data_IF_588981576773
#
_entry.id   IF_588981576773
#
_cell.length_a   1.000
_cell.length_b   1.000
_cell.length_c   1.000
_cell.angle_alpha   90.00
_cell.angle_beta   90.00
_cell.angle_gamma   90.00
#
_symmetry.space_group_name_H-M   'P 1'
#
loop_
_entity.id
_entity.type
_entity.pdbx_description
1 polymer ?
#
# COMPACT_ATOMS: atom_id res chain seq x y z
N UNK A 1 27.88 10.27 -6.91
CA UNK A 1 27.26 11.55 -6.53
C UNK A 1 26.16 11.10 -6.16
N UNK A 2 25.34 11.81 -5.63
CA UNK A 2 24.17 10.99 -5.05
C UNK A 2 23.29 11.36 -6.14
N UNK A 3 21.95 10.17 -6.43
CA UNK A 3 21.60 10.74 -7.42
C UNK A 3 19.86 10.49 -7.01
N UNK A 4 18.64 11.32 -7.79
CA UNK A 4 17.56 11.39 -7.13
C UNK A 4 16.72 10.21 -6.77
N UNK A 5 17.06 9.50 -7.20
CA UNK A 5 16.51 7.81 -7.19
C UNK A 5 17.02 7.14 -5.81
N UNK A 6 18.30 7.83 -5.53
CA UNK A 6 18.95 7.09 -4.50
C UNK A 6 18.64 8.03 -3.14
N UNK A 7 18.20 8.79 -3.24
CA UNK A 7 17.55 10.05 -2.00
C UNK A 7 16.53 9.64 -2.10
N UNK A 8 15.31 9.74 -2.79
CA UNK A 8 13.94 8.96 -2.47
C UNK A 8 14.14 7.58 -2.09
N UNK A 9 14.55 6.86 -2.56
CA UNK A 9 14.59 5.27 -2.29
C UNK A 9 15.29 5.48 -0.36
N UNK A 10 15.87 6.32 0.36
CA UNK A 10 16.70 6.61 1.54
C UNK A 10 15.70 7.55 2.46
N UNK A 11 14.54 7.89 1.75
CA UNK A 11 13.83 8.97 2.15
C UNK A 11 12.61 7.90 2.82
N UNK A 12 11.87 6.94 1.81
CA UNK A 12 11.09 6.16 1.90
C UNK A 12 11.51 4.84 2.70
N UNK A 13 13.03 4.46 3.16
CA UNK A 13 13.38 3.45 3.54
C UNK A 13 13.05 4.13 5.23
N UNK A 14 13.68 5.08 5.41
CA UNK A 14 13.22 6.00 6.86
C UNK A 14 11.86 5.43 7.18
N UNK A 15 11.06 6.08 6.29
CA UNK A 15 9.65 6.19 6.90
C UNK A 15 9.02 4.53 7.34
N UNK A 16 9.61 3.65 6.16
CA UNK A 16 9.23 2.19 6.73
C UNK A 16 9.85 1.56 7.84
N UNK A 17 11.25 1.54 8.25
CA UNK A 17 12.10 1.50 8.90
C UNK A 17 11.28 2.12 10.55
N UNK A 18 11.30 3.33 10.27
CA UNK A 18 11.03 4.15 11.85
C UNK A 18 9.45 3.64 12.07
N UNK A 19 8.45 3.47 10.65
CA UNK A 19 6.64 3.24 11.56
C UNK A 19 7.11 1.81 11.96
N UNK A 20 7.79 0.81 11.53
CA UNK A 20 8.26 -1.11 11.92
C UNK A 20 8.50 -0.50 13.66
N UNK A 21 9.93 0.08 14.17
CA UNK A 21 10.06 0.47 14.94
C UNK A 21 9.11 1.02 15.98
N UNK A 22 8.60 2.03 15.53
CA UNK A 22 7.79 2.48 16.77
C UNK A 22 6.21 1.61 17.28
N UNK A 23 5.90 0.82 15.61
CA UNK A 23 4.86 -0.24 15.91
C UNK A 23 4.91 -1.27 16.78
N UNK A 24 6.36 -1.51 16.51
CA UNK A 24 6.71 -2.65 17.53
C UNK A 24 7.18 -2.08 18.93
N UNK A 25 7.97 -1.14 19.46
CA UNK A 25 7.35 0.01 20.67
C UNK A 25 6.21 0.06 21.39
N UNK A 26 4.97 0.45 20.39
CA UNK A 26 4.03 0.52 20.71
C UNK A 26 3.58 -0.85 21.30
N UNK A 27 3.58 -1.33 20.41
CA UNK A 27 2.61 -2.96 20.82
C UNK A 27 3.78 -3.56 22.00
N UNK A 28 4.67 -3.43 22.12
CA UNK A 28 5.06 -3.75 23.85
C UNK A 28 4.52 -2.86 24.53
N UNK A 29 4.38 -2.14 24.68
CA UNK A 29 3.36 -1.54 25.53
C UNK A 29 2.32 -1.41 25.88
N UNK A 30 1.93 -1.34 24.56
CA UNK A 30 0.16 -2.00 24.80
C UNK A 30 -0.05 -3.41 25.38
N UNK A 31 1.19 -4.51 25.53
CA UNK A 31 1.17 -5.81 26.07
C UNK A 31 1.27 -6.06 27.58
N UNK A 32 1.75 -4.74 27.90
CA UNK A 32 2.05 -4.19 29.25
C UNK A 32 0.91 -3.83 29.65
N UNK A 33 0.08 -3.40 29.53
CA UNK A 33 -0.97 -2.44 29.87
C UNK A 33 -2.09 -2.80 30.16
N UNK A 34 -2.46 -2.12 31.47
CA UNK A 34 -4.09 -2.92 32.48
C UNK A 34 -4.97 -2.73 31.71
N UNK A 35 -5.86 -2.50 32.25
CA UNK A 35 -7.82 -1.81 31.96
C UNK A 35 -7.56 -0.24 31.68
N UNK A 36 -6.86 0.38 31.54
CA UNK A 36 -6.89 1.63 31.42
C UNK A 36 -7.20 2.33 29.80
N UNK A 37 -8.69 3.37 30.13
CA UNK A 37 -9.37 3.46 28.49
C UNK A 37 -8.24 5.11 28.22
N UNK A 38 -7.71 5.62 29.18
CA UNK A 38 -6.61 6.77 28.54
C UNK A 38 -5.54 6.03 28.09
N UNK A 39 -4.64 6.84 27.53
CA UNK A 39 -3.16 6.72 27.34
C UNK A 39 -2.37 7.05 28.16
N UNK A 40 -1.18 6.54 28.68
CA UNK A 40 -0.37 6.70 29.14
C UNK A 40 0.71 8.15 28.54
N UNK A 41 1.15 8.71 28.82
CA UNK A 41 2.31 9.39 28.42
C UNK A 41 3.24 8.60 27.94
N UNK A 42 3.65 7.62 27.67
CA UNK A 42 4.41 6.81 27.01
C UNK A 42 3.68 6.42 25.68
N UNK A 43 2.43 6.03 26.07
CA UNK A 43 1.80 5.38 24.67
C UNK A 43 1.83 6.86 23.57
N UNK A 44 1.24 8.20 24.43
CA UNK A 44 1.42 9.19 23.59
C UNK A 44 2.62 9.66 23.06
N UNK A 45 3.49 9.30 23.61
CA UNK A 45 4.78 9.99 22.74
C UNK A 45 5.22 9.30 21.57
N UNK A 46 5.17 7.71 21.68
CA UNK A 46 5.30 6.77 20.64
C UNK A 46 4.13 6.80 19.79
N UNK A 47 2.79 6.15 19.92
CA UNK A 47 1.30 5.71 18.78
C UNK A 47 1.75 7.36 17.72
N UNK A 48 1.70 8.11 17.67
CA UNK A 48 1.87 9.57 17.02
C UNK A 48 2.83 9.56 16.07
N UNK A 49 3.95 8.75 16.27
CA UNK A 49 5.26 8.41 15.68
C UNK A 49 5.06 7.89 14.45
N UNK A 50 4.16 6.71 14.72
CA UNK A 50 3.92 5.51 13.52
C UNK A 50 3.07 6.42 12.19
N UNK A 51 2.04 7.14 13.36
CA UNK A 51 0.92 7.96 12.40
C UNK A 51 1.56 8.95 11.66
N UNK A 52 2.12 9.57 12.10
CA UNK A 52 2.72 10.31 11.11
C UNK A 52 4.15 9.92 10.46
N UNK A 53 4.53 9.04 10.18
CA UNK A 53 5.19 7.93 9.76
C UNK A 53 4.52 7.07 8.38
N UNK A 54 3.50 6.82 8.56
CA UNK A 54 2.54 6.24 7.49
C UNK A 54 2.55 7.57 6.34
N UNK A 55 1.87 8.85 7.04
CA UNK A 55 1.42 10.28 6.08
C UNK A 55 2.36 10.50 5.70
N UNK A 56 4.07 10.58 6.16
CA UNK A 56 5.19 11.18 5.37
C UNK A 56 5.41 9.49 4.28
N UNK A 57 5.08 8.68 4.31
CA UNK A 57 5.42 7.54 3.76
C UNK A 57 4.23 8.15 2.34
N UNK A 58 3.07 8.20 2.40
CA UNK A 58 2.31 8.63 1.62
C UNK A 58 2.88 9.45 1.19
N UNK A 59 2.93 10.72 1.43
CA UNK A 59 3.45 11.71 1.06
C UNK A 59 4.79 11.74 -0.02
N UNK A 60 5.47 10.83 0.60
CA UNK A 60 7.14 10.49 -0.64
C UNK A 60 6.76 9.85 -1.62
N UNK A 61 5.85 8.91 -1.24
CA UNK A 61 5.74 7.45 -2.45
C UNK A 61 4.45 8.14 -3.54
N UNK A 62 3.87 9.81 -2.90
CA UNK A 62 3.15 10.45 -4.08
C UNK A 62 3.58 11.33 -5.29
N UNK A 63 5.28 10.97 -5.06
CA UNK A 63 6.15 11.58 -6.06
C UNK A 63 7.06 10.54 -7.20
N UNK A 64 6.27 10.65 -7.81
CA UNK A 64 6.92 9.52 -9.13
C UNK A 64 8.36 9.18 -9.73
N UNK A 65 8.44 8.14 -8.81
CA UNK A 65 10.20 7.49 -9.05
C UNK A 65 10.72 7.61 -10.18
N UNK A 66 9.66 7.43 -12.16
CA UNK A 66 10.25 7.70 -13.01
C UNK A 66 10.55 9.14 -13.35
N UNK A 67 9.68 10.14 -12.50
CA UNK A 67 9.79 11.59 -13.47
C UNK A 67 10.38 12.04 -11.57
N UNK A 68 11.24 11.75 -11.48
CA UNK A 68 11.87 12.47 -10.25
C UNK A 68 12.59 13.70 -10.33
N UNK A 69 12.09 15.28 -10.13
CA UNK A 69 13.19 16.21 -10.35
C UNK A 69 14.78 15.79 -10.33
N UNK A 70 15.86 17.14 -10.50
CA UNK A 70 16.92 16.56 -9.48
C UNK A 70 16.76 16.84 -8.21
N UNK A 71 18.38 16.34 -7.49
CA UNK A 71 18.75 15.88 -6.23
C UNK A 71 18.45 17.43 -5.23
N UNK A 72 18.70 18.80 -5.57
CA UNK A 72 18.24 19.58 -4.96
C UNK A 72 17.14 19.97 -4.37
N UNK A 73 16.13 19.81 -6.04
CA UNK A 73 14.64 20.49 -5.68
C UNK A 73 14.13 19.17 -5.59
N UNK A 74 14.30 17.78 -5.54
CA UNK A 74 13.75 16.62 -4.66
C UNK A 74 14.05 16.72 -3.53
N UNK A 75 15.46 17.02 -2.71
CA UNK A 75 14.99 17.62 -1.28
C UNK A 75 14.36 18.61 -0.76
N UNK A 76 14.42 19.75 -1.46
CA UNK A 76 13.61 20.79 -1.40
C UNK A 76 12.19 19.97 -1.24
N UNK A 77 11.25 19.35 -1.92
CA UNK A 77 10.09 18.80 -2.02
C UNK A 77 10.03 17.53 -1.04
N UNK A 78 11.06 16.77 -0.52
CA UNK A 78 10.68 16.01 0.57
C UNK A 78 10.70 17.05 2.58
N UNK A 79 11.57 17.95 1.86
CA UNK A 79 11.26 18.93 3.51
C UNK A 79 10.04 19.51 3.35
N UNK A 80 9.19 19.46 2.12
CA UNK A 80 8.30 20.36 2.15
C UNK A 80 7.05 19.31 2.65
N UNK A 81 7.24 18.14 1.93
CA UNK A 81 6.32 16.99 2.30
C UNK A 81 6.41 16.76 3.94
N UNK A 82 7.50 16.58 4.82
CA UNK A 82 7.23 16.92 5.66
C UNK A 82 7.19 17.68 6.86
N UNK A 83 7.02 18.54 6.74
CA UNK A 83 6.30 20.05 7.08
C UNK A 83 4.52 19.78 6.89
N UNK A 84 4.42 19.27 5.61
CA UNK A 84 2.73 19.58 5.38
C UNK A 84 2.02 18.34 5.33
N UNK A 85 2.62 17.19 5.30
CA UNK A 85 1.62 15.56 5.47
C UNK A 85 1.10 15.28 6.84
N UNK A 86 -0.35 15.24 6.26
CA UNK A 86 -1.01 14.63 7.93
C UNK A 86 -1.95 13.78 7.29
N UNK A 87 -2.41 13.06 7.60
CA UNK A 87 -3.59 12.51 7.38
C UNK A 87 -4.69 12.45 8.33
N UNK A 88 -5.69 12.08 8.83
CA UNK A 88 -7.07 12.45 9.83
C UNK A 88 -6.65 11.95 10.79
N UNK A 89 -5.47 11.19 11.30
CA UNK A 89 -4.75 10.33 12.52
C UNK A 89 -4.60 11.32 12.84
N UNK A 90 -3.96 11.73 12.21
CA UNK A 90 -2.43 13.01 12.65
C UNK A 90 -3.46 14.09 13.23
N UNK A 91 -4.28 14.41 12.31
CA UNK A 91 -5.28 16.09 12.52
C UNK A 91 -5.78 15.93 13.73
N UNK A 92 -6.28 14.66 14.32
CA UNK A 92 -7.13 14.56 15.27
C UNK A 92 -6.58 14.46 16.37
N UNK A 93 -5.44 14.31 16.52
CA UNK A 93 -4.40 14.52 17.49
C UNK A 93 -4.68 15.81 18.41
N UNK A 94 -5.43 16.38 19.55
CA UNK A 94 -5.51 16.94 20.75
C UNK A 94 -4.19 17.26 21.62
N UNK A 95 -3.74 16.11 21.82
CA UNK A 95 -2.52 16.24 23.29
C UNK A 95 -1.39 17.00 22.58
N UNK A 96 -1.29 17.33 23.31
CA UNK A 96 0.56 18.01 23.89
C UNK A 96 1.55 17.43 23.36
N UNK A 97 1.53 16.26 23.99
CA UNK A 97 2.66 15.48 24.18
C UNK A 97 2.49 14.54 22.93
N UNK A 98 1.36 14.95 22.17
CA UNK A 98 1.08 13.50 20.81
C UNK A 98 1.74 14.30 19.75
N UNK A 99 1.49 15.56 19.85
CA UNK A 99 1.96 16.62 18.57
C UNK A 99 2.83 17.11 18.52
N UNK A 100 3.68 17.04 19.94
CA UNK A 100 5.18 16.92 20.20
C UNK A 100 5.58 15.58 19.70
N UNK A 101 5.26 14.68 19.71
CA UNK A 101 5.99 13.39 19.07
C UNK A 101 6.21 13.43 17.43
N UNK A 102 4.82 14.23 16.97
CA UNK A 102 4.67 14.14 15.49
C UNK A 102 5.91 15.45 14.99
N UNK A 103 6.17 16.14 15.62
CA UNK A 103 7.01 17.11 15.42
C UNK A 103 8.46 16.76 15.20
N UNK A 104 8.85 15.92 16.51
CA UNK A 104 10.13 15.55 16.36
C UNK A 104 10.30 14.81 15.87
N UNK A 105 9.28 13.38 15.44
CA UNK A 105 9.47 12.49 13.92
C UNK A 105 9.76 13.27 12.99
N UNK A 106 8.67 14.62 12.47
CA UNK A 106 9.12 15.33 11.11
C UNK A 106 10.80 16.18 10.77
N UNK A 107 10.93 16.32 12.52
CA UNK A 107 12.54 17.28 12.69
C UNK A 107 13.29 15.91 11.98
N UNK A 108 13.42 14.69 12.54
CA UNK A 108 14.22 13.62 12.79
C UNK A 108 14.20 13.50 10.97
N UNK A 109 13.25 13.03 10.02
CA UNK A 109 12.94 13.04 8.88
C UNK A 109 13.95 13.64 8.31
N UNK A 110 13.77 14.77 8.65
CA UNK A 110 14.39 16.62 7.66
C UNK A 110 16.04 16.53 7.69
N UNK A 111 16.52 15.64 9.20
CA UNK A 111 17.34 15.18 9.50
C UNK A 111 18.28 14.67 9.07
N UNK A 112 17.50 13.39 8.61
CA UNK A 112 18.20 12.15 8.03
C UNK A 112 18.50 12.20 6.35
N UNK A 113 17.04 12.74 6.01
CA UNK A 113 17.78 13.26 4.64
C UNK A 113 18.51 13.88 4.09
N UNK A 114 18.81 15.28 5.00
CA UNK A 114 20.14 16.43 4.59
C UNK A 114 21.58 16.25 5.47
N UNK A 115 21.41 14.93 5.88
CA UNK A 115 22.84 13.99 6.80
C UNK A 115 22.97 12.54 6.01
N UNK A 116 22.71 12.25 4.65
CA UNK A 116 23.20 11.52 3.99
C UNK A 116 24.60 11.13 3.70
N UNK A 117 25.51 10.24 4.18
CA UNK A 117 26.43 10.27 3.91
C UNK A 117 26.51 9.41 2.41
N UNK A 118 27.56 10.31 1.84
CA UNK A 118 27.96 9.83 0.72
C UNK A 118 28.70 8.08 0.92
N UNK A 119 29.22 7.98 1.56
CA UNK A 119 29.79 6.19 1.79
C UNK A 119 28.52 5.05 1.83
N UNK A 120 27.42 6.11 1.98
CA UNK A 120 25.98 5.09 2.53
C UNK A 120 25.40 4.67 1.03
N UNK A 121 25.60 5.77 -0.23
CA UNK A 121 24.74 5.89 -0.94
C UNK A 121 25.18 4.28 -2.35
N UNK A 122 26.28 4.18 -1.78
CA UNK A 122 26.71 2.66 -2.99
C UNK A 122 26.08 1.26 -2.63
N UNK A 123 25.53 1.46 -1.63
CA UNK A 123 24.83 0.20 -0.57
C UNK A 123 22.70 0.45 -0.66
N UNK A 124 22.63 1.87 -1.08
CA UNK A 124 21.06 2.11 -1.23
C UNK A 124 20.33 1.48 -2.54
N UNK A 125 20.19 -0.24 -2.38
CA UNK A 125 19.18 -0.65 -3.19
C UNK A 125 18.04 -0.21 -3.16
N UNK A 126 17.51 -0.18 -4.42
CA UNK A 126 15.98 0.75 -5.36
C UNK A 126 14.88 -0.03 -4.07
N UNK A 127 13.87 0.49 -3.99
CA UNK A 127 12.79 -0.11 -3.59
C UNK A 127 11.90 -0.10 -4.84
N UNK A 128 10.91 -1.34 -4.36
CA UNK A 128 10.34 -1.59 -5.25
C UNK A 128 9.26 -0.03 -5.77
N UNK A 129 8.75 -0.44 -7.16
CA UNK A 129 7.52 0.91 -7.53
C UNK A 129 6.34 0.99 -6.71
N UNK A 130 6.56 2.11 -6.30
CA UNK A 130 5.19 2.83 -5.49
C UNK A 130 4.63 3.59 -5.69
N UNK A 131 3.30 4.34 -6.07
CA UNK A 131 2.75 5.98 -6.41
C UNK A 131 1.70 5.90 -6.23
N UNK A 132 1.51 6.63 -4.97
CA UNK A 132 0.29 7.32 -4.41
C UNK A 132 -0.73 7.84 -5.73
N UNK A 133 -2.12 8.10 -5.63
CA UNK A 133 -2.65 9.43 -6.16
C UNK A 133 -3.78 8.99 -6.16
N UNK A 134 -5.18 9.88 -6.35
CA UNK A 134 -6.48 10.20 -6.14
C UNK A 134 -6.93 9.49 -7.18
N UNK A 135 -6.99 7.59 -7.40
CA UNK A 135 -7.29 6.68 -8.39
C UNK A 135 -8.47 7.48 -8.28
N UNK A 136 -9.55 7.72 -7.73
CA UNK A 136 -11.13 7.82 -7.81
C UNK A 136 -11.20 9.14 -8.62
N UNK A 137 -10.39 10.22 -8.58
CA UNK A 137 -10.63 11.11 -9.67
C UNK A 137 -10.11 10.54 -11.02
N UNK A 138 -10.48 9.47 -11.57
CA UNK A 138 -9.66 9.21 -12.76
C UNK A 138 -10.44 8.75 -13.48
N UNK A 139 -10.66 8.81 -14.58
CA UNK A 139 -11.52 8.05 -15.88
C UNK A 139 -11.10 6.44 -15.84
N UNK A 140 -9.99 5.70 -15.21
CA UNK A 140 -9.59 4.56 -15.42
C UNK A 140 -10.30 3.78 -14.20
N UNK A 141 -10.63 4.49 -13.12
CA UNK A 141 -11.27 3.59 -12.12
C UNK A 141 -13.08 3.69 -12.24
N UNK A 142 -13.61 4.90 -13.21
CA UNK A 142 -15.00 4.52 -13.55
C UNK A 142 -15.03 3.37 -14.88
N UNK A 143 -14.34 3.39 -15.41
CA UNK A 143 -14.34 2.59 -16.42
C UNK A 143 -14.24 0.63 -15.73
N UNK A 144 -13.18 0.53 -14.58
CA UNK A 144 -13.42 -0.48 -13.59
C UNK A 144 -14.56 -0.55 -13.07
N UNK A 145 -14.97 0.17 -12.66
CA UNK A 145 -16.24 0.04 -11.79
C UNK A 145 -17.22 -0.37 -12.69
N UNK A 146 -17.40 0.28 -14.04
CA UNK A 146 -18.25 -0.25 -15.28
C UNK A 146 -18.03 -1.69 -15.40
N UNK A 147 -17.16 -1.88 -16.00
CA UNK A 147 -16.65 -3.20 -16.17
C UNK A 147 -16.69 -4.45 -15.75
N UNK A 148 -16.68 -4.19 -14.49
CA UNK A 148 -16.56 -5.69 -13.12
C UNK A 148 -17.85 -4.78 -12.24
N UNK A 149 -18.62 -3.70 -12.64
CA UNK A 149 -19.81 -3.67 -12.00
C UNK A 149 -19.23 -3.61 -10.17
N UNK A 150 -18.43 -3.18 -10.53
CA UNK A 150 -18.02 -2.10 -8.64
C UNK A 150 -19.25 -1.39 -8.51
N UNK A 151 -19.88 -1.28 -8.11
CA UNK A 151 -21.08 -0.14 -7.41
C UNK A 151 -20.33 0.55 -6.44
N UNK A 152 -20.75 1.48 -6.35
CA UNK A 152 -20.53 2.86 -5.33
C UNK A 152 -21.12 2.62 -4.31
N UNK A 153 -22.01 1.92 -4.29
CA UNK A 153 -23.16 1.58 -2.99
C UNK A 153 -22.62 0.95 -2.07
N UNK A 154 -20.96 0.54 -1.72
CA UNK A 154 -20.87 0.10 -0.96
C UNK A 154 -20.58 -1.40 -0.55
N UNK A 155 -21.04 -2.36 -1.73
CA UNK A 155 -21.04 -3.58 -1.53
C UNK A 155 -20.99 -4.62 -3.02
N UNK A 156 -19.84 -4.23 -3.49
CA UNK A 156 -18.91 -5.23 -4.01
C UNK A 156 -18.77 -6.25 -3.67
N UNK A 157 -19.68 -7.07 -3.93
CA UNK A 157 -19.86 -8.55 -3.12
C UNK A 157 -19.92 -9.38 -3.73
N UNK A 158 -18.54 -10.38 -4.60
CA UNK A 158 -18.59 -11.48 -5.59
C UNK A 158 -19.71 -12.77 -5.61
N UNK A 159 -20.38 -12.78 -4.00
CA UNK A 159 -21.37 -13.65 -3.42
C UNK A 159 -23.04 -13.45 -3.21
N UNK A 160 -23.79 -12.01 -3.50
CA UNK A 160 -24.95 -11.67 -3.51
C UNK A 160 -25.28 -11.65 -5.07
N UNK A 161 -24.00 -10.85 -6.03
CA UNK A 161 -24.62 -10.74 -7.50
C UNK A 161 -23.87 -11.72 -7.78
N UNK A 162 -24.91 -12.66 -8.47
CA UNK A 162 -24.98 -13.78 -9.99
C UNK A 162 -23.58 -13.08 -10.44
N UNK A 163 -22.15 -14.04 -10.63
CA UNK A 163 -21.26 -13.75 -11.40
C UNK A 163 -21.48 -13.66 -13.01
N UNK A 164 -21.11 -11.75 -13.49
CA UNK A 164 -21.87 -11.37 -14.26
C UNK A 164 -21.53 -12.07 -15.44
N UNK A 165 -21.14 -13.28 -16.08
CA UNK A 165 -20.74 -14.25 -17.04
C UNK A 165 -19.73 -15.40 -16.44
N UNK A 166 -19.49 -16.45 -16.86
CA UNK A 166 -17.81 -17.15 -16.76
C UNK A 166 -16.93 -16.44 -16.96
N UNK A 167 -16.89 -15.11 -16.31
CA UNK A 167 -15.62 -14.43 -16.27
C UNK A 167 -15.25 -14.22 -14.81
N UNK A 168 -15.67 -14.64 -13.56
CA UNK A 168 -15.50 -14.32 -12.45
C UNK A 168 -15.41 -15.82 -12.12
N UNK A 169 -14.37 -15.68 -10.62
CA UNK A 169 -14.27 -17.04 -9.99
C UNK A 169 -13.97 -16.76 -8.52
N UNK A 170 -14.28 -17.00 -7.61
CA UNK A 170 -14.15 -16.76 -6.48
C UNK A 170 -13.09 -18.04 -5.87
N UNK A 171 -11.92 -17.67 -4.90
CA UNK A 171 -10.93 -17.96 -4.01
C UNK A 171 -11.14 -17.75 -2.61
N UNK A 172 -10.92 -18.73 -1.85
CA UNK A 172 -10.63 -18.69 -0.42
C UNK A 172 -9.12 -17.77 0.25
N UNK A 173 -9.05 -17.06 0.57
CA UNK A 173 -7.93 -15.93 0.90
C UNK A 173 -6.92 -17.08 0.85
N UNK A 174 -6.49 -18.03 1.81
CA UNK A 174 -5.60 -19.50 1.76
C UNK A 174 -4.92 -19.34 0.13
N UNK A 175 -6.11 -19.21 -0.60
CA UNK A 175 -5.19 -19.36 -2.28
C UNK A 175 -3.86 -18.42 -2.48
N UNK A 176 -4.09 -17.16 -1.96
CA UNK A 176 -2.56 -16.03 -1.79
C UNK A 176 -1.49 -16.59 -0.84
N UNK A 177 -1.39 -17.80 -0.28
CA UNK A 177 -0.15 -18.77 0.22
C UNK A 177 1.07 -18.46 -1.06
N UNK A 178 2.28 -18.64 -0.62
CA UNK A 178 3.35 -18.83 -1.20
C UNK A 178 2.98 -19.43 -2.68
N UNK A 179 2.20 -20.10 -2.98
CA UNK A 179 2.02 -20.83 -4.16
C UNK A 179 1.29 -20.08 -5.49
N UNK A 180 -0.21 -19.28 -4.58
CA UNK A 180 -1.40 -18.66 -5.54
C UNK A 180 -0.41 -17.58 -5.99
N UNK A 181 0.66 -16.70 -5.07
CA UNK A 181 1.33 -15.39 -5.28
C UNK A 181 2.52 -16.00 -6.06
N UNK A 182 3.21 -17.29 -6.41
CA UNK A 182 3.84 -17.62 -7.43
C UNK A 182 3.08 -18.21 -8.58
N UNK A 183 2.24 -17.74 -8.57
CA UNK A 183 1.20 -18.53 -9.97
C UNK A 183 0.74 -17.23 -10.54
N UNK A 184 0.43 -16.30 -9.92
CA UNK A 184 -0.01 -14.69 -10.14
C UNK A 184 1.33 -13.83 -10.46
N UNK A 185 2.68 -14.58 -9.96
CA UNK A 185 3.81 -14.06 -10.22
C UNK A 185 4.56 -14.15 -12.15
N UNK A 186 3.78 -15.48 -12.19
CA UNK A 186 4.50 -15.96 -13.30
C UNK A 186 3.34 -15.22 -14.66
N UNK A 187 2.13 -15.55 -14.03
CA UNK A 187 0.94 -14.90 -15.13
C UNK A 187 1.66 -13.32 -15.51
N UNK A 188 1.52 -12.43 -14.63
CA UNK A 188 1.82 -11.36 -14.31
C UNK A 188 3.63 -10.88 -15.38
N UNK A 189 4.32 -11.68 -15.19
CA UNK A 189 5.60 -11.62 -16.01
C UNK A 189 5.40 -12.14 -17.51
N UNK A 190 4.64 -13.39 -17.92
CA UNK A 190 4.27 -13.67 -19.07
C UNK A 190 3.50 -12.58 -19.47
N UNK A 191 2.81 -11.91 -19.25
CA UNK A 191 1.60 -10.94 -19.90
C UNK A 191 2.48 -9.78 -19.85
N UNK A 192 3.81 -9.48 -19.33
CA UNK A 192 4.59 -8.22 -19.42
C UNK A 192 4.02 -7.33 -18.59
N UNK A 193 3.25 -7.67 -17.43
CA UNK A 193 2.63 -6.92 -16.58
C UNK A 193 3.71 -6.19 -15.72
N UNK A 194 4.00 -4.77 -15.50
CA UNK A 194 4.74 -4.07 -15.04
C UNK A 194 4.39 -2.77 -13.54
N UNK A 195 3.21 -3.14 -14.11
CA UNK A 195 2.40 -2.11 -12.65
C UNK A 195 1.00 -2.65 -13.05
N UNK A 196 0.74 -2.19 -11.27
CA UNK A 196 -0.57 -2.81 -11.34
C UNK A 196 -1.22 -1.64 -10.50
N UNK A 197 -2.37 -1.59 -10.77
CA UNK A 197 -3.28 -0.08 -10.00
C UNK A 197 -3.67 -0.95 -8.90
N UNK A 198 -3.86 -0.44 -8.09
CA UNK A 198 -4.05 -0.34 -6.50
C UNK A 198 -5.77 0.49 -6.35
N UNK A 199 -6.43 -0.17 -5.91
CA UNK A 199 -7.88 0.82 -5.23
C UNK A 199 -8.01 -0.06 -4.03
N UNK A 200 -7.86 1.00 -3.38
CA UNK A 200 -7.61 0.94 -1.97
C UNK A 200 -9.64 1.15 -0.95
N UNK A 201 -10.66 0.81 -0.57
CA UNK A 201 -11.96 1.39 -0.42
C UNK A 201 -11.55 2.36 0.80
N UNK A 202 -10.72 1.61 1.77
CA UNK A 202 -10.60 2.55 3.26
C UNK A 202 -9.18 2.57 2.96
N UNK A 203 -8.37 4.03 2.01
CA UNK A 203 -7.50 4.36 2.17
C UNK A 203 -6.54 4.88 1.35
N UNK A 204 -5.72 5.41 0.54
CA UNK A 204 -5.04 5.65 -0.49
C UNK A 204 -4.77 4.89 -1.46
N UNK A 205 -5.30 4.94 -2.72
CA UNK A 205 -5.16 3.83 -4.14
C UNK A 205 -3.36 4.43 -4.52
N UNK A 206 -3.31 3.28 -4.89
CA UNK A 206 -1.77 3.45 -5.69
C UNK A 206 -1.60 2.43 -6.44
N UNK A 207 -0.56 2.87 -7.51
CA UNK A 207 0.42 2.26 -8.51
C UNK A 207 1.37 1.50 -7.99
N UNK A 208 1.65 -0.40 -7.84
CA UNK A 208 2.64 -0.64 -7.68
C UNK A 208 3.41 -1.38 -8.51
N UNK A 209 4.73 -2.21 -8.12
CA UNK A 209 4.95 -3.57 -9.12
C UNK A 209 4.08 -4.53 -8.50
N UNK A 210 3.65 -5.50 -9.49
CA UNK A 210 2.88 -6.73 -9.49
C UNK A 210 2.86 -7.65 -7.94
N UNK A 211 2.34 -7.79 -7.36
CA UNK A 211 2.82 -8.74 -5.79
C UNK A 211 3.57 -7.98 -5.02
N UNK A 212 3.85 -6.66 -4.99
CA UNK A 212 4.85 -6.02 -4.13
C UNK A 212 4.21 -6.11 -2.28
N UNK A 213 2.85 -6.03 -2.25
CA UNK A 213 2.28 -6.21 -1.28
C UNK A 213 1.16 -7.31 -0.85
N UNK A 214 1.88 -7.68 0.40
CA UNK A 214 0.18 -8.45 0.75
C UNK A 214 -0.92 -8.02 0.37
N UNK A 215 -1.78 -9.17 0.09
CA UNK A 215 -3.11 -8.59 -0.20
C UNK A 215 -3.64 -8.75 1.72
N UNK A 216 -4.63 -7.43 1.58
CA UNK A 216 -5.00 -7.22 3.48
C UNK A 216 -6.13 -7.63 2.99
N UNK A 217 -6.73 -8.28 4.11
CA UNK A 217 -8.04 -8.44 4.56
C UNK A 217 -8.81 -7.66 4.76
N UNK A 218 -8.37 -6.51 3.89
CA UNK A 218 -9.17 -5.20 3.07
C UNK A 218 -10.20 -5.28 2.22
N UNK A 219 -10.71 -4.46 1.69
CA UNK A 219 -11.26 -4.47 0.32
C UNK A 219 -10.25 -3.76 -0.72
N UNK A 220 -9.64 -4.37 -1.73
CA UNK A 220 -8.59 -3.72 -2.36
C UNK A 220 -8.81 -4.37 -3.72
N UNK A 221 -8.41 -4.14 -4.79
CA UNK A 221 -8.60 -4.06 -6.09
C UNK A 221 -7.56 -4.17 -6.83
N UNK A 222 -7.01 -4.74 -7.59
CA UNK A 222 -5.99 -4.81 -8.19
C UNK A 222 -6.31 -5.56 -9.66
N UNK A 223 -5.77 -4.40 -10.30
CA UNK A 223 -6.21 -4.15 -12.12
C UNK A 223 -4.86 -3.29 -12.68
N UNK A 224 -4.97 -3.63 -14.08
CA UNK A 224 -4.31 -3.19 -14.71
C UNK A 224 -4.76 -1.85 -15.85
N UNK A 225 -4.26 -0.87 -17.19
CA UNK A 225 -4.76 -0.42 -17.49
C UNK A 225 -5.75 -1.29 -18.94
N UNK A 226 -5.60 -2.02 -19.14
CA UNK A 226 -6.88 -3.07 -19.98
C UNK A 226 -7.72 -3.29 -19.84
N UNK A 227 -8.13 -3.43 -18.47
CA UNK A 227 -9.19 -3.76 -17.52
C UNK A 227 -9.71 -5.33 -17.80
N UNK A 228 -8.53 -6.11 -18.53
CA UNK A 228 -8.90 -7.44 -18.84
C UNK A 228 -8.68 -7.96 -17.65
N UNK A 229 -8.64 -8.00 -16.18
CA UNK A 229 -8.24 -8.88 -15.05
C UNK A 229 -8.77 -7.81 -14.05
N UNK A 230 -9.12 -8.35 -13.30
CA UNK A 230 -9.23 -7.72 -12.02
C UNK A 230 -9.04 -8.48 -10.71
N UNK A 231 -8.26 -8.39 -9.97
CA UNK A 231 -8.40 -9.37 -8.21
C UNK A 231 -8.86 -8.17 -7.37
N UNK A 232 -9.65 -9.01 -6.23
CA UNK A 232 -10.46 -8.11 -5.28
C UNK A 232 -9.99 -9.20 -4.17
N UNK A 233 -9.72 -8.26 -3.00
CA UNK A 233 -9.77 -8.87 -1.72
C UNK A 233 -10.61 -8.77 -0.63
N UNK A 234 -11.32 -9.29 -0.30
CA UNK A 234 -12.52 -8.84 0.77
C UNK A 234 -12.27 -9.19 2.04
N UNK A 235 -13.19 -8.43 3.23
CA UNK A 235 -12.75 -8.58 4.52
C UNK A 235 -13.46 -9.90 4.77
N UNK A 236 -14.23 -10.36 4.55
CA UNK A 236 -14.66 -11.89 4.54
C UNK A 236 -13.63 -13.09 4.26
N UNK A 237 -12.26 -12.96 4.29
CA UNK A 237 -11.09 -13.56 3.80
C UNK A 237 -11.40 -14.39 1.92
N UNK A 238 -12.24 -14.08 1.51
CA UNK A 238 -12.45 -14.55 -0.33
C UNK A 238 -11.82 -13.56 -1.28
N UNK A 239 -11.30 -14.05 -1.82
CA UNK A 239 -10.53 -12.91 -3.05
C UNK A 239 -11.68 -13.45 -4.38
N UNK A 240 -12.19 -12.38 -5.00
CA UNK A 240 -12.74 -12.35 -6.38
C UNK A 240 -11.45 -12.51 -7.36
N UNK A 241 -11.77 -13.19 -8.58
CA UNK A 241 -11.05 -13.32 -9.61
C UNK A 241 -11.53 -13.27 -10.55
N UNK A 242 -11.25 -12.22 -11.74
CA UNK A 242 -12.19 -11.79 -12.75
C UNK A 242 -11.11 -11.35 -14.18
N UNK A 243 -11.52 -11.98 -15.36
CA UNK A 243 -11.39 -11.93 -16.44
C UNK A 243 -10.65 -13.20 -17.17
N UNK A 244 -11.40 -13.68 -18.03
CA UNK A 244 -11.22 -14.95 -18.79
C UNK A 244 -9.49 -15.05 -18.77
N UNK A 245 -8.87 -14.65 -19.24
CA UNK A 245 -7.38 -15.13 -19.32
C UNK A 245 -6.42 -15.30 -17.92
N UNK A 246 -6.76 -14.78 -17.19
CA UNK A 246 -6.18 -14.80 -16.12
C UNK A 246 -6.94 -16.14 -14.96
N UNK A 247 -8.00 -16.24 -15.15
CA UNK A 247 -9.01 -17.56 -15.02
C UNK A 247 -8.70 -18.50 -15.57
N UNK A 248 -8.70 -18.83 -16.83
CA UNK A 248 -8.25 -20.29 -17.12
C UNK A 248 -6.90 -20.38 -17.03
N UNK A 249 -5.81 -19.46 -16.56
CA UNK A 249 -4.65 -19.54 -16.31
C UNK A 249 -4.28 -20.10 -14.95
N UNK A 250 -5.27 -19.61 -14.00
CA UNK A 250 -5.62 -20.14 -12.56
C UNK A 250 -5.74 -21.63 -13.17
N UNK A 251 -6.78 -21.80 -13.67
CA UNK A 251 -7.65 -23.52 -13.44
C UNK A 251 -6.28 -24.68 -14.07
N UNK A 252 -5.22 -24.01 -15.09
CA UNK A 252 -4.51 -24.62 -15.71
C UNK A 252 -3.20 -25.45 -14.50
N UNK A 253 -3.00 -24.30 -13.47
CA UNK A 253 -1.99 -23.99 -12.80
C UNK A 253 -2.39 -24.31 -11.41
N UNK A 254 -3.50 -24.41 -10.89
CA UNK A 254 -4.40 -25.01 -9.79
C UNK A 254 -4.35 -26.15 -9.43
N UNK A 255 -4.38 -27.24 -10.40
CA UNK A 255 -4.46 -28.56 -10.02
C UNK A 255 -5.58 -28.65 -8.90
N UNK A 256 -5.43 -29.78 -8.08
CA UNK A 256 -6.03 -30.55 -6.56
C UNK A 256 -6.68 -28.80 -5.92
N UNK A 257 -6.38 -27.18 -6.02
CA UNK A 257 -7.09 -26.21 -5.50
C UNK A 257 -8.60 -25.73 -6.62
N UNK A 258 -8.89 -27.14 -7.22
CA UNK A 258 -10.38 -27.14 -8.08
C UNK A 258 -11.60 -26.75 -6.81
N UNK A 259 -10.99 -27.38 -5.75
CA UNK A 259 -11.90 -26.93 -4.65
C UNK A 259 -11.93 -25.61 -3.82
N UNK A 260 -11.32 -24.91 -4.35
CA UNK A 260 -11.16 -23.79 -3.63
C UNK A 260 -11.92 -22.53 -4.47
N UNK A 261 -12.48 -23.27 -6.12
CA UNK A 261 -13.16 -22.53 -6.39
C UNK A 261 -14.78 -22.66 -6.10
N UNK A 262 -15.44 -21.63 -5.78
CA UNK A 262 -17.06 -21.37 -5.65
C UNK A 262 -17.10 -21.14 -7.08
N UNK A 263 -18.16 -21.93 -7.70
CA UNK A 263 -18.96 -21.69 -8.84
C UNK A 263 -20.22 -21.00 -8.33
#
# INVERSE_FOLDING_TARGET
MLTSEQLYTYARKYCIDQYNYWTEQYSKIQSNRGFSLQYSKRESQTFPRYLILNALQVGVESLDSNNLPDVPELLEKLEQIALECSDDAVENLVNEIELEAVEAERSKFVMYIRNLPQRDLQYIVPLPYKYYFDLESTTIFSQMCHRWSVDNSYDYYPLEHKPISNQETLLQFEFLDQNGRNILKKFFKGKKIKRVLVYCRYGNSYAADPLHESFSGEEVYWFDQTLEWMICSSYENAIAVCGHQLLNYLRNHLGHYSNLLYL
#
